data_IF_570490875850
#
_entry.id   IF_570490875850
#
_cell.length_a   1.000
_cell.length_b   1.000
_cell.length_c   1.000
_cell.angle_alpha   90.00
_cell.angle_beta   90.00
_cell.angle_gamma   90.00
#
_symmetry.space_group_name_H-M   'P 1'
#
loop_
_entity.id
_entity.type
_entity.pdbx_description
1 polymer ?
#
# COMPACT_ATOMS: atom_id res chain seq x y z
N UNK A 1 16.31 18.61 -4.48
CA UNK A 1 15.97 16.86 -4.51
C UNK A 1 14.14 17.20 -5.29
N UNK A 2 13.89 16.56 -6.40
CA UNK A 2 12.94 16.49 -6.78
C UNK A 2 11.90 15.42 -6.82
N UNK A 3 10.96 14.97 -6.55
CA UNK A 3 9.92 13.57 -6.37
C UNK A 3 8.83 13.58 -7.27
N UNK A 4 8.42 13.31 -8.48
CA UNK A 4 7.68 12.78 -9.06
C UNK A 4 6.57 11.56 -8.71
N UNK A 5 5.72 11.64 -7.82
CA UNK A 5 4.67 10.46 -7.45
C UNK A 5 3.47 10.62 -8.75
N UNK A 6 3.47 9.22 -8.90
CA UNK A 6 2.30 9.04 -10.17
C UNK A 6 1.65 7.83 -9.53
N UNK A 7 0.15 7.83 -9.18
CA UNK A 7 -0.67 7.07 -8.44
C UNK A 7 -1.15 6.17 -10.08
N UNK A 8 -1.11 5.14 -9.82
CA UNK A 8 -1.59 4.13 -10.67
C UNK A 8 -2.41 2.75 -10.45
N UNK A 9 -3.42 2.62 -11.07
CA UNK A 9 -4.29 1.48 -10.76
C UNK A 9 -3.74 0.15 -11.95
N UNK A 10 -3.44 -1.20 -11.40
CA UNK A 10 -3.17 -2.10 -12.83
C UNK A 10 -4.22 -2.64 -13.37
N UNK A 11 -5.52 -2.43 -12.94
CA UNK A 11 -6.22 -2.60 -13.92
C UNK A 11 -7.06 -1.59 -14.46
N UNK A 12 -6.56 -0.54 -14.79
CA UNK A 12 -6.81 0.70 -15.51
C UNK A 12 -5.94 0.95 -16.10
N UNK A 13 -6.29 0.95 -18.10
CA UNK A 13 -5.20 1.88 -18.84
C UNK A 13 -4.34 3.21 -17.82
N UNK A 14 -2.88 2.80 -18.56
CA UNK A 14 -2.19 3.88 -18.03
C UNK A 14 -1.90 4.74 -19.19
N UNK A 15 -3.15 5.78 -19.05
CA UNK A 15 -3.45 6.63 -20.18
C UNK A 15 -3.72 7.95 -19.07
N UNK A 16 -4.36 8.32 -18.12
CA UNK A 16 -5.04 9.29 -17.20
C UNK A 16 -4.60 8.59 -16.25
N UNK A 17 -3.49 9.81 -15.12
CA UNK A 17 -2.82 9.38 -13.69
C UNK A 17 -3.03 10.51 -13.02
N UNK A 18 -3.40 10.19 -11.58
CA UNK A 18 -2.90 11.60 -10.81
C UNK A 18 -1.18 11.61 -10.29
N UNK A 19 -1.09 12.75 -10.31
CA UNK A 19 0.49 12.52 -10.32
C UNK A 19 1.04 14.26 -8.83
N UNK A 20 1.81 13.70 -8.27
CA UNK A 20 2.64 14.92 -7.21
C UNK A 20 3.71 15.07 -7.53
N UNK A 21 4.41 16.48 -7.54
CA UNK A 21 5.67 16.82 -8.02
C UNK A 21 6.30 17.85 -6.52
N UNK A 22 6.94 16.75 -5.99
CA UNK A 22 7.46 17.26 -4.46
C UNK A 22 8.73 17.63 -4.73
N UNK A 23 8.96 19.10 -4.35
CA UNK A 23 10.40 19.51 -4.90
C UNK A 23 11.12 19.96 -2.80
N UNK A 24 11.89 20.21 -2.69
CA UNK A 24 12.58 20.59 -1.52
C UNK A 24 12.34 22.48 -1.32
N UNK A 25 11.77 22.42 -0.25
CA UNK A 25 11.12 23.77 0.63
C UNK A 25 10.32 24.23 -0.53
N UNK A 26 9.05 23.31 -0.80
CA UNK A 26 8.20 24.16 -1.79
C UNK A 26 7.11 22.91 -1.92
N UNK A 27 5.65 23.42 -1.83
CA UNK A 27 4.22 23.06 -1.38
C UNK A 27 4.92 22.15 -3.09
N UNK A 28 3.90 20.88 -2.51
CA UNK A 28 4.00 19.72 -3.80
C UNK A 28 2.70 20.31 -4.40
N UNK A 29 2.88 20.38 -6.02
CA UNK A 29 2.37 20.55 -7.24
C UNK A 29 1.70 19.05 -7.45
N UNK A 30 0.38 19.60 -7.77
CA UNK A 30 -0.17 18.26 -8.14
C UNK A 30 -1.80 18.59 -8.98
N UNK A 31 -1.28 17.43 -10.12
CA UNK A 31 -2.34 17.36 -11.24
C UNK A 31 -3.11 15.86 -11.80
N UNK A 32 -3.75 16.13 -12.55
CA UNK A 32 -4.41 14.75 -12.73
C UNK A 32 -4.22 15.29 -14.94
N UNK A 33 -4.04 14.04 -15.35
CA UNK A 33 -3.87 14.25 -17.06
C UNK A 33 -3.02 12.92 -17.29
N UNK A 34 -2.62 12.98 -18.88
CA UNK A 34 -1.82 12.04 -19.62
C UNK A 34 -0.72 12.18 -18.94
N UNK A 35 -0.61 10.58 -19.33
CA UNK A 35 1.13 10.65 -18.96
C UNK A 35 1.89 11.07 -19.57
N UNK A 36 1.95 11.26 -20.93
CA UNK A 36 2.60 12.27 -21.85
C UNK A 36 2.57 13.51 -21.46
N UNK A 37 1.91 13.94 -20.29
CA UNK A 37 1.90 15.91 -20.63
C UNK A 37 2.62 15.82 -18.57
N UNK A 38 2.95 14.25 -18.23
CA UNK A 38 4.12 14.86 -16.89
C UNK A 38 4.92 15.42 -16.46
N UNK A 39 5.14 16.10 -15.38
CA UNK A 39 6.74 16.77 -15.28
C UNK A 39 7.67 16.05 -15.15
N UNK A 40 8.41 16.35 -16.93
CA UNK A 40 9.81 15.20 -16.95
C UNK A 40 10.99 15.78 -16.45
N UNK A 41 11.12 16.56 -15.34
CA UNK A 41 12.07 16.96 -14.94
C UNK A 41 12.29 16.91 -12.96
N UNK A 42 11.92 15.51 -13.06
CA UNK A 42 12.30 14.98 -11.63
C UNK A 42 13.22 13.99 -11.82
N UNK A 43 14.07 14.48 -10.34
CA UNK A 43 15.29 13.12 -10.36
C UNK A 43 15.01 11.88 -9.69
N UNK A 44 13.58 11.84 -9.11
CA UNK A 44 12.76 10.65 -8.80
C UNK A 44 11.89 10.35 -9.62
N UNK A 45 11.35 9.00 -9.92
CA UNK A 45 10.23 8.92 -10.29
C UNK A 45 9.48 7.50 -9.17
N UNK A 46 8.38 7.81 -8.66
CA UNK A 46 7.81 6.76 -7.67
C UNK A 46 6.29 6.78 -8.33
N UNK A 47 5.86 5.53 -9.30
CA UNK A 47 4.57 4.79 -9.40
C UNK A 47 4.19 4.02 -7.91
N UNK A 48 2.84 4.78 -7.27
CA UNK A 48 2.43 4.32 -6.53
C UNK A 48 0.86 3.29 -6.95
N UNK A 49 0.91 2.28 -6.47
CA UNK A 49 0.04 1.47 -6.27
C UNK A 49 -0.89 1.48 -5.65
N UNK A 50 -2.11 1.10 -5.63
CA UNK A 50 -3.03 1.05 -4.62
C UNK A 50 -2.90 0.19 -3.47
N UNK A 51 -3.77 0.28 -2.48
CA UNK A 51 -3.31 -0.96 -1.65
C UNK A 51 -4.50 -1.97 -1.60
N UNK A 52 -5.24 -2.22 -2.44
CA UNK A 52 -6.01 -3.23 -3.04
C UNK A 52 -5.31 -4.28 -4.02
N UNK A 53 -4.52 -2.98 -4.63
CA UNK A 53 -3.60 -3.96 -5.63
C UNK A 53 -2.63 -4.91 -5.60
N UNK A 54 -2.38 -4.97 -4.44
CA UNK A 54 -0.94 -5.19 -3.97
C UNK A 54 -0.91 -6.08 -2.63
N UNK A 55 -1.12 -7.34 -2.82
CA UNK A 55 -0.72 -8.33 -1.76
C UNK A 55 0.43 -8.37 -1.11
N UNK A 56 0.49 -8.41 0.40
CA UNK A 56 1.90 -8.52 1.04
C UNK A 56 1.23 -9.79 1.87
N UNK A 57 2.43 -10.58 1.72
CA UNK A 57 2.58 -12.21 2.40
C UNK A 57 3.59 -12.29 3.13
N UNK A 58 3.38 -13.10 3.92
CA UNK A 58 4.73 -13.99 4.87
C UNK A 58 4.79 -15.38 4.13
N UNK A 59 5.96 -15.49 3.90
CA UNK A 59 6.08 -16.88 2.75
C UNK A 59 7.32 -17.43 3.71
N UNK A 60 7.86 -18.78 3.71
CA UNK A 60 9.12 -19.36 4.17
C UNK A 60 10.12 -19.92 2.38
N UNK A 61 10.52 -19.07 2.40
CA UNK A 61 12.12 -19.40 0.95
C UNK A 61 12.95 -20.04 1.44
N UNK A 62 13.26 -21.34 0.90
CA UNK A 62 14.39 -21.79 0.96
C UNK A 62 15.46 -20.45 0.91
N UNK A 63 16.87 -21.14 1.47
CA UNK A 63 17.78 -20.36 1.67
C UNK A 63 18.23 -19.94 0.03
N UNK A 64 18.44 -21.01 -1.27
CA UNK A 64 18.77 -20.71 -2.08
C UNK A 64 17.45 -19.63 -3.06
N UNK A 65 16.21 -19.53 -2.92
CA UNK A 65 15.37 -18.90 -3.26
C UNK A 65 15.78 -17.70 -3.32
N UNK A 66 16.15 -16.87 -2.39
CA UNK A 66 16.38 -15.27 -2.13
C UNK A 66 17.73 -15.03 -3.36
N UNK A 67 17.97 -15.72 -4.08
CA UNK A 67 19.19 -15.52 -4.95
C UNK A 67 18.59 -15.51 -6.53
N UNK A 68 17.28 -15.79 -6.42
CA UNK A 68 16.24 -16.43 -7.22
C UNK A 68 14.99 -15.60 -7.87
N UNK A 69 14.91 -14.75 -8.58
CA UNK A 69 14.01 -13.53 -9.15
C UNK A 69 12.90 -14.95 -10.15
N UNK A 70 11.79 -14.31 -9.93
CA UNK A 70 10.68 -15.02 -11.05
C UNK A 70 10.03 -16.49 -9.97
N UNK A 71 10.05 -17.17 -10.88
CA UNK A 71 9.29 -18.49 -10.95
C UNK A 71 9.29 -19.24 -9.33
N UNK A 72 10.48 -19.08 -8.83
CA UNK A 72 10.75 -19.72 -7.26
C UNK A 72 9.55 -18.94 -5.95
N UNK A 73 9.40 -17.46 -6.33
CA UNK A 73 8.63 -16.68 -5.35
C UNK A 73 7.14 -16.80 -5.98
N UNK A 74 6.74 -17.31 -7.02
CA UNK A 74 5.91 -17.71 -7.24
C UNK A 74 5.02 -18.56 -6.84
N UNK A 75 5.52 -19.40 -6.74
CA UNK A 75 5.75 -20.75 -5.82
C UNK A 75 5.19 -20.89 -4.56
N UNK A 76 5.84 -19.92 -4.23
CA UNK A 76 6.18 -19.78 -2.53
C UNK A 76 4.51 -19.13 -1.79
N UNK A 77 3.74 -18.49 -2.94
CA UNK A 77 2.83 -17.96 -2.75
C UNK A 77 1.90 -18.10 -3.36
N UNK A 78 1.66 -19.61 -3.97
CA UNK A 78 0.47 -19.89 -5.02
C UNK A 78 -0.50 -20.26 -3.70
N UNK A 79 -0.46 -20.85 -2.93
CA UNK A 79 -1.57 -21.15 -1.54
C UNK A 79 -2.33 -19.43 -1.33
N UNK A 80 -1.52 -18.58 -1.28
CA UNK A 80 -2.21 -17.14 -0.74
C UNK A 80 -2.93 -16.87 -2.37
N UNK A 81 -2.90 -16.90 -3.40
CA UNK A 81 -3.14 -16.45 -4.78
C UNK A 81 -4.30 -17.07 -5.54
N UNK A 82 -5.26 -16.60 -5.92
CA UNK A 82 -6.17 -17.27 -7.01
C UNK A 82 -5.71 -17.08 -8.50
N UNK A 83 -5.40 -17.78 -8.88
CA UNK A 83 -5.25 -18.44 -10.35
C UNK A 83 -3.99 -18.91 -10.44
N UNK A 84 -3.33 -18.32 -12.10
CA UNK A 84 -2.15 -18.65 -12.55
C UNK A 84 -1.31 -18.12 -11.80
N UNK A 85 -0.09 -19.02 -11.19
CA UNK A 85 0.92 -17.69 -11.03
C UNK A 85 2.04 -17.59 -11.63
N UNK A 86 1.71 -17.43 -12.53
CA UNK A 86 2.66 -16.72 -13.65
C UNK A 86 2.13 -16.01 -14.20
N UNK A 87 0.54 -15.12 -13.80
CA UNK A 87 -0.09 -14.23 -13.71
C UNK A 87 0.34 -12.92 -12.61
N UNK A 88 1.25 -13.36 -11.78
CA UNK A 88 1.77 -12.46 -10.37
C UNK A 88 3.13 -12.01 -11.20
N UNK A 89 3.78 -11.17 -10.58
CA UNK A 89 4.48 -10.50 -10.58
C UNK A 89 5.27 -10.71 -8.90
N UNK A 90 6.47 -11.31 -8.48
CA UNK A 90 6.40 -11.37 -6.84
C UNK A 90 7.66 -10.96 -6.58
N UNK A 91 7.68 -9.97 -5.58
CA UNK A 91 9.07 -9.23 -5.01
C UNK A 91 9.14 -9.45 -3.48
N UNK A 92 10.34 -9.91 -3.23
CA UNK A 92 10.83 -10.00 -2.29
C UNK A 92 11.39 -8.81 -1.33
N UNK A 93 9.85 -8.04 -0.19
CA UNK A 93 10.56 -6.80 0.50
C UNK A 93 11.52 -6.85 1.45
N UNK A 94 11.41 -7.94 2.33
CA UNK A 94 12.12 -8.36 3.69
C UNK A 94 11.98 -9.39 4.47
N UNK A 95 12.63 -9.76 5.60
CA UNK A 95 12.63 -10.93 6.53
C UNK A 95 12.16 -10.18 7.75
N UNK A 96 11.07 -10.84 8.12
CA UNK A 96 10.42 -10.75 9.64
C UNK A 96 10.60 -11.53 10.36
N UNK A 97 11.31 -12.16 11.39
CA UNK A 97 11.78 -13.36 12.49
C UNK A 97 11.97 -14.76 11.31
N UNK A 98 11.45 -15.42 11.17
CA UNK A 98 11.94 -16.49 10.57
C UNK A 98 10.95 -16.51 9.03
N UNK A 99 10.50 -16.16 8.92
CA UNK A 99 9.53 -15.93 7.44
C UNK A 99 10.02 -14.66 6.30
N UNK A 100 10.24 -14.60 5.79
CA UNK A 100 10.17 -13.48 4.26
C UNK A 100 8.99 -13.10 4.01
N UNK A 101 9.06 -11.77 3.27
CA UNK A 101 7.96 -10.56 3.12
C UNK A 101 8.31 -10.42 2.04
N UNK A 102 7.00 -11.34 0.95
CA UNK A 102 6.91 -10.84 -0.28
C UNK A 102 5.41 -9.82 -0.71
N UNK A 103 6.11 -9.25 -2.31
CA UNK A 103 4.61 -8.42 -2.73
C UNK A 103 4.09 -8.97 -3.83
N UNK A 104 2.82 -9.05 -4.04
CA UNK A 104 2.30 -9.83 -5.10
C UNK A 104 1.49 -8.78 -5.74
N UNK A 105 1.69 -8.48 -7.05
CA UNK A 105 0.98 -7.86 -8.09
C UNK A 105 0.18 -8.18 -9.47
N UNK A 106 -0.11 -7.73 -10.17
CA UNK A 106 -0.37 -8.44 -11.15
C UNK A 106 0.60 -8.05 -12.55
N UNK A 107 1.25 -9.20 -13.21
CA UNK A 107 2.21 -9.23 -13.69
C UNK A 107 1.68 -8.10 -15.14
N UNK A 108 0.85 -8.47 -16.03
CA UNK A 108 0.33 -8.02 -16.88
C UNK A 108 0.15 -6.44 -16.88
N UNK A 109 -0.50 -5.77 -15.60
CA UNK A 109 -0.68 -4.09 -15.29
C UNK A 109 0.69 -3.28 -15.09
N UNK A 110 1.25 -4.17 -14.09
CA UNK A 110 2.86 -3.62 -14.07
C UNK A 110 3.45 -3.37 -15.38
N UNK A 111 3.77 -4.60 -16.54
CA UNK A 111 4.09 -4.08 -17.85
C UNK A 111 3.26 -3.60 -18.68
N UNK A 112 2.08 -3.16 -18.32
CA UNK A 112 1.11 -1.83 -19.19
C UNK A 112 1.66 -0.83 -18.68
N UNK A 113 2.27 -0.76 -17.49
CA UNK A 113 2.62 0.83 -16.53
C UNK A 113 4.10 1.22 -17.31
N UNK A 114 5.20 -0.01 -17.32
CA UNK A 114 6.31 0.13 -17.63
C UNK A 114 6.03 0.66 -19.10
N UNK A 115 5.88 -0.14 -19.76
CA UNK A 115 5.30 0.13 -21.35
C UNK A 115 5.24 1.45 -21.45
N UNK A 116 4.12 2.24 -21.01
CA UNK A 116 2.98 3.56 -20.73
C UNK A 116 4.53 5.05 -20.69
N UNK A 117 5.07 3.77 -18.97
CA UNK A 117 6.37 5.17 -18.89
C UNK A 117 7.52 5.37 -19.38
N UNK A 118 7.81 4.05 -20.62
CA UNK A 118 8.93 4.59 -21.26
C UNK A 118 8.23 4.90 -22.13
N UNK A 119 7.23 4.79 -22.81
CA UNK A 119 6.50 5.35 -24.00
C UNK A 119 6.88 7.20 -23.65
N UNK A 120 6.77 7.51 -22.31
CA UNK A 120 6.54 8.58 -21.95
C UNK A 120 7.88 9.21 -21.03
N UNK A 121 9.22 8.53 -21.70
CA UNK A 121 10.16 9.10 -21.49
C UNK A 121 10.85 9.20 -20.16
N UNK A 122 9.70 8.18 -19.11
CA UNK A 122 10.44 7.68 -18.25
C UNK A 122 11.08 6.41 -17.73
N UNK A 123 12.45 6.19 -17.93
CA UNK A 123 13.05 4.81 -18.42
C UNK A 123 13.64 4.25 -16.87
N UNK A 124 13.43 5.25 -15.67
CA UNK A 124 13.81 4.75 -14.29
C UNK A 124 12.67 5.16 -13.19
N UNK A 125 12.14 4.16 -12.66
CA UNK A 125 11.17 4.53 -11.36
C UNK A 125 11.31 3.64 -10.66
N UNK A 126 10.24 3.83 -9.22
CA UNK A 126 10.59 2.65 -8.39
C UNK A 126 9.03 2.44 -7.98
N UNK A 127 8.77 1.19 -7.70
CA UNK A 127 7.15 0.57 -7.58
C UNK A 127 7.33 0.80 -6.20
N UNK A 128 6.17 1.77 -5.44
CA UNK A 128 5.46 2.01 -4.06
C UNK A 128 3.91 0.90 -4.03
N UNK A 129 3.69 0.34 -2.98
CA UNK A 129 2.95 -0.07 -2.41
C UNK A 129 2.13 1.08 -1.44
N UNK A 130 1.08 1.57 -1.57
CA UNK A 130 0.42 2.58 -0.95
C UNK A 130 0.04 2.22 0.64
N UNK A 131 0.51 0.90 0.93
CA UNK A 131 0.20 0.78 2.55
C UNK A 131 1.64 1.06 3.07
N UNK A 132 2.47 0.74 2.27
CA UNK A 132 4.03 0.73 3.25
C UNK A 132 4.37 2.29 2.81
N UNK A 133 3.88 2.93 2.54
CA UNK A 133 3.65 4.54 2.75
C UNK A 133 3.35 5.02 3.76
N UNK A 134 2.47 4.53 4.45
CA UNK A 134 1.91 4.82 5.94
C UNK A 134 3.11 4.93 6.84
N UNK A 135 3.18 6.23 8.03
CA UNK A 135 4.17 5.96 8.74
C UNK A 135 3.88 4.90 9.42
N UNK A 136 5.34 4.84 10.14
CA UNK A 136 5.14 3.68 11.04
C UNK A 136 6.18 4.12 11.98
N UNK A 137 5.33 3.98 13.59
CA UNK A 137 6.03 4.13 15.05
C UNK A 137 6.74 3.09 15.23
N UNK A 138 6.90 2.48 16.58
CA UNK A 138 7.94 1.73 16.93
C UNK A 138 6.55 1.32 17.84
N UNK A 139 5.89 -0.01 18.16
CA UNK A 139 4.86 -0.51 18.72
C UNK A 139 3.66 0.09 18.08
N UNK A 140 3.53 0.40 17.31
CA UNK A 140 2.07 1.08 16.38
C UNK A 140 1.96 0.45 15.35
N UNK A 141 0.45 0.12 14.79
CA UNK A 141 0.38 0.52 13.47
C UNK A 141 -0.28 1.73 13.06
N UNK A 142 -0.16 1.56 11.48
CA UNK A 142 -0.73 2.66 11.21
C UNK A 142 -1.81 2.18 10.16
N UNK A 143 -3.20 2.89 10.72
CA UNK A 143 -4.43 2.68 9.46
C UNK A 143 -4.91 3.52 8.63
N UNK A 144 -4.92 3.98 7.21
CA UNK A 144 -5.69 4.36 6.53
C UNK A 144 -6.99 4.20 6.41
N UNK A 145 -8.00 5.51 6.53
CA UNK A 145 -9.55 4.99 6.56
C UNK A 145 -9.77 6.19 5.66
N UNK A 146 -11.19 5.91 4.66
CA UNK A 146 -11.80 6.54 3.91
C UNK A 146 -12.96 6.97 4.18
N UNK A 147 -14.07 6.47 5.20
CA UNK A 147 -15.04 6.30 6.12
C UNK A 147 -15.98 5.06 5.29
N UNK A 148 -15.09 3.96 4.99
CA UNK A 148 -15.37 2.36 4.19
C UNK A 148 -14.63 1.38 4.47
N UNK A 149 -13.77 1.95 4.11
CA UNK A 149 -12.19 0.89 3.69
C UNK A 149 -11.12 1.66 3.85
N UNK A 150 -9.96 0.80 3.98
CA UNK A 150 -8.85 1.29 4.37
C UNK A 150 -7.89 0.45 4.24
N UNK A 151 -6.27 0.81 4.49
CA UNK A 151 -5.26 -0.03 4.39
C UNK A 151 -4.64 0.39 5.80
N UNK A 152 -3.62 -1.01 6.18
CA UNK A 152 -2.93 -1.03 7.62
C UNK A 152 -1.93 -1.31 7.41
N UNK A 153 -0.72 -0.38 7.65
CA UNK A 153 0.73 -0.89 7.91
C UNK A 153 0.95 -1.73 8.96
N UNK A 154 1.06 -3.07 9.16
CA UNK A 154 1.67 -3.26 10.82
C UNK A 154 2.97 -3.56 10.90
N UNK A 155 3.59 -3.48 10.03
CA UNK A 155 5.25 -3.60 10.14
C UNK A 155 5.86 -2.58 8.97
N UNK A 156 7.55 -2.74 9.24
CA UNK A 156 8.46 -2.12 8.18
C UNK A 156 7.86 -2.49 6.93
N UNK A 157 8.19 -3.76 6.27
CA UNK A 157 7.48 -4.46 5.12
C UNK A 157 6.43 -5.10 5.24
N UNK A 158 5.33 -5.11 5.91
CA UNK A 158 3.87 -5.32 6.28
C UNK A 158 2.98 -4.67 6.18
N UNK A 159 2.02 -5.22 5.77
CA UNK A 159 0.14 -4.41 6.01
C UNK A 159 -0.75 -5.29 4.62
N UNK A 160 -1.64 -4.27 5.27
CA UNK A 160 -2.93 -5.05 4.14
C UNK A 160 -3.86 -4.13 4.07
N UNK A 161 -4.67 -4.45 2.78
CA UNK A 161 -5.83 -3.76 2.42
C UNK A 161 -6.98 -4.10 3.64
N UNK A 162 -8.06 -3.31 3.84
CA UNK A 162 -9.15 -3.60 4.82
C UNK A 162 -10.40 -4.01 4.28
N UNK A 163 -11.06 -4.54 4.67
CA UNK A 163 -12.39 -4.82 3.74
C UNK A 163 -13.53 -3.83 4.37
N UNK A 164 -14.83 -3.58 4.44
CA UNK A 164 -15.70 -2.84 4.84
C UNK A 164 -16.25 -2.78 6.15
N UNK A 165 -16.01 -1.83 6.72
CA UNK A 165 -16.05 -1.25 7.99
C UNK A 165 -17.40 -0.22 8.22
N UNK A 166 -17.95 0.60 9.26
CA UNK A 166 -18.75 1.23 9.13
C UNK A 166 -18.60 2.04 10.60
N UNK A 167 -18.74 3.66 10.56
CA UNK A 167 -18.98 4.50 11.71
C UNK A 167 -18.79 3.74 13.05
N UNK A 168 -19.55 3.14 13.49
CA UNK A 168 -19.45 2.07 14.59
C UNK A 168 -18.81 0.42 14.66
N UNK A 169 -18.60 0.02 13.46
CA UNK A 169 -17.57 -1.53 13.29
C UNK A 169 -16.82 -1.05 12.59
N UNK A 170 -15.75 -1.94 13.28
CA UNK A 170 -14.36 -1.52 12.47
C UNK A 170 -14.49 -3.10 10.83
N UNK A 171 -13.74 -2.76 10.17
CA UNK A 171 -13.39 -3.89 9.20
C UNK A 171 -13.09 -5.31 9.83
N UNK A 172 -12.95 -6.04 9.41
CA UNK A 172 -13.43 -7.63 9.98
C UNK A 172 -11.76 -7.68 9.70
N UNK A 173 -11.35 -7.84 8.61
CA UNK A 173 -10.09 -8.27 8.16
C UNK A 173 -9.20 -7.27 9.06
N UNK A 174 -8.93 -6.61 9.82
CA UNK A 174 -8.29 -5.63 11.03
C UNK A 174 -8.58 -6.24 11.95
N UNK A 175 -9.87 -6.52 12.57
CA UNK A 175 -9.72 -7.63 14.03
C UNK A 175 -9.09 -8.97 13.28
N UNK A 176 -9.21 -9.46 12.64
CA UNK A 176 -8.60 -11.04 11.90
C UNK A 176 -6.90 -11.19 12.59
N UNK A 177 -6.52 -9.67 11.63
CA UNK A 177 -5.05 -9.45 11.69
C UNK A 177 -4.66 -9.25 13.25
N UNK A 178 -5.58 -8.42 13.90
CA UNK A 178 -5.03 -8.03 15.51
C UNK A 178 -5.09 -9.06 16.17
N UNK A 179 -6.25 -10.11 15.86
CA UNK A 179 -6.19 -11.57 16.83
C UNK A 179 -5.18 -12.34 16.94
N UNK A 180 -4.48 -12.78 15.41
CA UNK A 180 -3.64 -13.15 14.66
C UNK A 180 -2.23 -12.43 15.48
N UNK A 181 -2.14 -11.20 15.68
CA UNK A 181 -1.08 -10.64 16.02
C UNK A 181 -0.59 -10.66 17.66
N UNK A 182 -1.98 -10.76 18.22
CA UNK A 182 -1.98 -10.97 19.60
C UNK A 182 -1.54 -12.59 19.81
N UNK A 183 -1.98 -13.50 19.24
CA UNK A 183 -1.46 -14.95 19.00
C UNK A 183 -0.21 -15.03 19.04
N UNK A 184 0.88 -13.93 18.28
CA UNK A 184 2.31 -13.94 18.09
C UNK A 184 2.86 -13.26 19.21
N UNK A 185 1.98 -12.70 19.69
CA UNK A 185 2.72 -11.49 20.98
C UNK A 185 3.37 -10.19 20.20
N UNK A 186 2.57 -9.74 19.09
CA UNK A 186 2.83 -8.95 17.84
C UNK A 186 2.32 -7.84 17.87
N UNK A 187 1.40 -7.82 18.69
CA UNK A 187 -0.12 -6.79 19.00
C UNK A 187 0.75 -5.21 19.39
N UNK A 188 0.07 -4.47 18.02
CA UNK A 188 0.60 -3.23 18.60
C UNK A 188 0.12 -2.64 19.98
N UNK A 189 0.51 -1.55 20.52
CA UNK A 189 0.13 -0.64 21.44
C UNK A 189 -1.22 0.14 20.81
N UNK A 190 -1.06 0.90 20.11
CA UNK A 190 -2.16 1.76 19.27
C UNK A 190 -1.92 2.07 17.92
N UNK A 191 -3.20 2.29 17.49
CA UNK A 191 -3.59 2.27 15.73
C UNK A 191 -3.25 3.73 15.52
N UNK A 192 -2.52 4.23 14.99
CA UNK A 192 -2.76 5.47 14.39
C UNK A 192 -3.68 5.72 13.03
N UNK A 193 -4.51 6.54 13.57
CA UNK A 193 -5.97 6.27 12.49
C UNK A 193 -5.36 7.59 11.24
N UNK A 194 -5.65 7.72 10.38
CA UNK A 194 -5.42 8.41 9.04
C UNK A 194 -6.68 8.34 8.30
N UNK A 195 -7.26 9.72 8.38
CA UNK A 195 -8.48 9.89 7.58
C UNK A 195 -7.66 10.13 6.56
N UNK A 196 -8.67 9.41 5.13
CA UNK A 196 -7.69 9.39 3.90
C UNK A 196 -9.34 9.98 3.14
N UNK A 197 -8.49 10.82 1.83
CA UNK A 197 -9.94 10.69 1.44
C UNK A 197 -10.51 9.25 0.55
N UNK A 198 -11.95 9.95 0.67
CA UNK A 198 -12.69 9.34 -0.18
C UNK A 198 -12.32 8.79 -1.26
N UNK A 199 -12.85 7.49 -2.16
CA UNK A 199 -12.88 7.39 -3.63
C UNK A 199 -13.72 7.84 -4.09
N UNK A 200 -14.20 8.71 -4.83
CA UNK A 200 -14.92 9.04 -5.72
C UNK A 200 -16.21 10.38 -5.03
N UNK A 201 -17.41 10.75 -5.26
CA UNK A 201 -18.20 11.69 -4.60
C UNK A 201 -18.99 11.69 -3.66
N UNK A 202 -18.65 10.36 -3.13
CA UNK A 202 -18.94 10.32 -1.42
C UNK A 202 -18.60 10.97 -0.38
N UNK A 203 -19.62 11.76 0.20
CA UNK A 203 -19.43 12.96 1.40
C UNK A 203 -18.76 12.31 2.44
N UNK A 204 -18.27 10.76 2.58
CA UNK A 204 -17.69 10.20 3.84
C UNK A 204 -16.06 10.10 4.31
N UNK A 205 -16.16 11.57 4.66
CA UNK A 205 -15.17 11.68 5.39
C UNK A 205 -15.41 11.61 6.39
N UNK A 206 -16.46 10.61 7.36
CA UNK A 206 -16.55 10.60 8.92
C UNK A 206 -15.28 9.36 9.81
N UNK A 207 -14.84 10.51 10.63
CA UNK A 207 -14.29 9.69 11.14
C UNK A 207 -15.18 8.71 11.59
N UNK A 208 -14.54 7.32 12.03
CA UNK A 208 -15.16 5.91 12.92
C UNK A 208 -15.48 6.92 14.35
N UNK A 209 -16.16 6.00 15.20
CA UNK A 209 -16.89 6.51 16.73
C UNK A 209 -15.54 5.65 17.09
N UNK A 210 -14.25 6.51 17.59
CA UNK A 210 -12.90 5.78 18.20
C UNK A 210 -13.48 5.56 19.52
N UNK A 211 -14.39 5.39 20.12
CA UNK A 211 -14.65 4.52 21.32
C UNK A 211 -15.42 3.14 21.22
N UNK A 212 -16.07 2.99 20.17
CA UNK A 212 -16.81 2.11 19.75
C UNK A 212 -15.43 0.70 18.88
N UNK A 213 -14.95 1.91 18.40
CA UNK A 213 -14.09 0.68 17.61
C UNK A 213 -13.20 0.35 18.43
N UNK A 214 -12.23 0.99 19.40
CA UNK A 214 -11.38 0.66 20.81
C UNK A 214 -12.02 -0.07 21.79
N UNK A 215 -13.62 -0.41 21.75
CA UNK A 215 -13.79 -1.49 22.45
C UNK A 215 -13.71 -3.01 21.65
N UNK A 216 -14.32 -2.51 20.54
CA UNK A 216 -14.44 -4.38 19.58
C UNK A 216 -13.34 -4.22 19.54
N UNK A 217 -11.73 -3.86 19.37
CA UNK A 217 -10.37 -3.90 18.78
C UNK A 217 -9.75 -4.38 19.90
N UNK A 218 -10.04 -3.87 20.94
CA UNK A 218 -9.44 -4.38 22.58
C UNK A 218 -7.52 -3.27 22.31
N UNK A 219 -7.93 -2.41 21.60
CA UNK A 219 -6.80 -1.46 21.19
C UNK A 219 -7.00 -0.04 21.16
N UNK A 220 -5.77 0.65 21.67
CA UNK A 220 -6.03 1.98 21.76
C UNK A 220 -5.84 2.61 20.30
N UNK A 221 -7.16 3.52 19.77
CA UNK A 221 -7.11 4.08 18.52
C UNK A 221 -6.66 5.87 18.71
N UNK A 222 -5.67 6.15 18.35
CA UNK A 222 -5.23 7.42 18.20
C UNK A 222 -5.26 8.19 16.98
N UNK A 223 -6.43 9.24 16.52
CA UNK A 223 -6.51 10.34 15.51
C UNK A 223 -4.93 11.27 15.20
N UNK A 224 -4.38 10.58 13.70
CA UNK A 224 -3.29 11.19 13.58
C UNK A 224 -3.44 12.14 12.39
N UNK A 225 -2.55 12.95 11.28
CA UNK A 225 -3.06 13.60 10.48
C UNK A 225 -3.27 12.52 9.11
N UNK A 226 -4.34 13.63 8.66
CA UNK A 226 -4.87 12.90 7.38
C UNK A 226 -3.89 12.37 6.28
N UNK A 227 -4.22 11.33 5.55
CA UNK A 227 -3.87 10.63 4.40
C UNK A 227 -3.56 11.01 3.82
N UNK A 228 -2.48 11.43 2.74
CA UNK A 228 -2.25 11.77 1.47
C UNK A 228 -1.04 11.13 0.57
N UNK A 229 -0.54 10.24 -0.02
CA UNK A 229 -0.28 9.43 -0.78
C UNK A 229 0.82 10.76 -1.31
N UNK A 230 0.17 11.95 -1.82
CA UNK A 230 1.07 13.03 -2.59
C UNK A 230 2.32 13.39 -1.45
N UNK A 231 1.79 13.51 -0.24
CA UNK A 231 2.45 14.44 0.81
C UNK A 231 3.10 12.97 1.96
N UNK A 232 3.39 11.57 1.21
CA UNK A 232 3.89 10.43 2.23
C UNK A 232 5.70 11.19 2.17
N UNK A 233 6.03 10.28 3.90
CA UNK A 233 7.39 10.74 3.30
C UNK A 233 8.52 9.67 2.73
#
# INVERSE_FOLDING_TARGET
MSLLRIYGSLHDAPQQCQWSLVSEGREPVTGQGLLAQLPQRAERVQLVLPATEVLITRAKLPQSAKRHTGSVLAFAVEEETLGDPDANQVSWLGSVADSDVLAVADRQGLKAWHDALEAAGIGEYEVHCETLMLPLAAGEWSLAWDGREGFVRTGEVEGAATDCGDRETPPMSLRLMLDEAKARIEAPKTIALQLAAAKGDAESNAAPDIDAWQRQLGVELRLARAWDWRRAP
#
